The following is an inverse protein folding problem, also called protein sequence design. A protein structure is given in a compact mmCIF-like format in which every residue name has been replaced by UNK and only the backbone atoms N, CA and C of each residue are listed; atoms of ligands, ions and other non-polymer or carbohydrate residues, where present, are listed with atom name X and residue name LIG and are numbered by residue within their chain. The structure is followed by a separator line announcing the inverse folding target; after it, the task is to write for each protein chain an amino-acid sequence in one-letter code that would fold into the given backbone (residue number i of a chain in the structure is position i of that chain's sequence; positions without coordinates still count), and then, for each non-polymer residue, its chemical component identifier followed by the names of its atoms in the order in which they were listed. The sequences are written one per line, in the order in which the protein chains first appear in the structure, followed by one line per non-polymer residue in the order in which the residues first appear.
data_IF_987220793441
#
_entry.id   IF_987220793441
#
_cell.length_a   1.000
_cell.length_b   1.000
_cell.length_c   1.000
_cell.angle_alpha   90.00
_cell.angle_beta   90.00
_cell.angle_gamma   90.00
#
_symmetry.space_group_name_H-M   'P 1'
#
loop_
_entity.id
_entity.type
_entity.pdbx_description
1 polymer ?
#
# COMPACT_ATOMS: atom_id res chain seq x y z
N UNK A 1 -33.71 13.76 18.63
CA UNK A 1 -33.77 13.39 16.95
C UNK A 1 -32.97 13.38 16.47
N UNK A 2 -32.49 14.27 16.26
CA UNK A 2 -31.96 15.19 14.69
C UNK A 2 -30.47 14.09 15.28
N UNK A 3 -30.00 14.56 16.42
CA UNK A 3 -28.75 14.44 17.21
C UNK A 3 -28.38 12.80 17.00
N UNK A 4 -29.30 12.23 17.02
CA UNK A 4 -29.29 10.39 17.04
C UNK A 4 -28.97 10.28 15.65
N UNK A 5 -29.95 10.72 14.71
CA UNK A 5 -29.90 10.37 13.40
C UNK A 5 -28.39 11.15 12.82
N UNK A 6 -27.87 11.86 13.40
CA UNK A 6 -26.72 12.04 12.80
C UNK A 6 -25.49 11.29 13.37
N UNK A 7 -25.52 11.28 14.62
CA UNK A 7 -25.11 9.93 14.84
C UNK A 7 -24.21 8.48 13.96
N UNK A 8 -25.81 8.26 13.91
CA UNK A 8 -26.08 7.41 13.62
C UNK A 8 -25.33 7.06 12.03
N UNK A 9 -25.62 7.97 11.02
CA UNK A 9 -24.94 8.34 10.14
C UNK A 9 -23.58 8.57 9.59
N UNK A 10 -23.28 9.19 10.81
CA UNK A 10 -21.63 8.88 10.99
C UNK A 10 -20.97 7.63 11.08
N UNK A 11 -21.66 7.11 11.84
CA UNK A 11 -21.06 5.80 12.34
C UNK A 11 -21.11 4.52 11.01
N UNK A 12 -22.61 4.83 9.37
CA UNK A 12 -22.48 4.20 8.72
C UNK A 12 -21.81 4.76 7.98
N UNK A 13 -21.05 5.99 7.65
CA UNK A 13 -20.00 6.83 7.12
C UNK A 13 -18.85 5.89 7.10
N UNK A 14 -18.87 5.79 8.40
CA UNK A 14 -17.33 5.40 9.11
C UNK A 14 -16.88 3.76 8.67
N UNK A 15 -18.32 3.13 8.66
CA UNK A 15 -18.31 1.48 7.97
C UNK A 15 -17.49 1.25 6.75
N UNK A 16 -18.47 2.52 5.97
CA UNK A 16 -18.98 2.27 4.83
C UNK A 16 -17.06 2.62 4.49
N UNK A 17 -16.43 3.74 5.02
CA UNK A 17 -15.19 4.33 4.60
C UNK A 17 -13.87 3.07 5.35
N UNK A 18 -14.12 2.52 5.85
CA UNK A 18 -13.25 1.15 6.55
C UNK A 18 -13.64 0.21 5.70
N UNK A 19 -14.81 -0.19 5.38
CA UNK A 19 -14.70 -1.31 4.13
C UNK A 19 -13.80 -0.74 2.47
N UNK A 20 -13.83 0.14 2.63
CA UNK A 20 -13.27 0.71 0.83
C UNK A 20 -11.75 0.78 1.35
N UNK A 21 -11.48 1.55 2.50
CA UNK A 21 -9.63 1.15 2.64
C UNK A 21 -9.44 -0.59 2.70
N UNK A 22 -10.44 -0.95 3.37
CA UNK A 22 -10.14 -2.81 3.63
C UNK A 22 -9.64 -3.25 2.20
N UNK A 23 -10.77 -2.63 0.76
CA UNK A 23 -11.01 -3.00 -0.21
C UNK A 23 -9.69 -2.86 -1.08
N UNK A 24 -9.16 -1.60 -0.55
CA UNK A 24 -7.78 -1.20 -1.23
C UNK A 24 -6.74 -1.75 -0.62
N UNK A 25 -6.83 -1.93 0.49
CA UNK A 25 -5.17 -2.62 0.79
C UNK A 25 -5.46 -4.24 0.54
N UNK A 26 -6.56 -4.80 -0.15
CA UNK A 26 -6.81 -6.67 -0.36
C UNK A 26 -6.05 -6.31 -2.18
N UNK A 27 -6.47 -5.17 -2.63
CA UNK A 27 -5.69 -5.02 -3.93
C UNK A 27 -4.23 -4.45 -4.20
N UNK A 28 -3.53 -3.66 -3.57
CA UNK A 28 -2.40 -3.52 -2.74
C UNK A 28 -1.73 -4.91 -2.16
N UNK A 29 -2.37 -5.72 -1.54
CA UNK A 29 -1.92 -6.98 -1.04
C UNK A 29 -1.42 -8.17 -2.53
N UNK A 30 -2.52 -8.52 -3.37
CA UNK A 30 -2.95 -8.93 -4.25
C UNK A 30 -1.87 -8.57 -5.54
N UNK A 31 -1.58 -7.51 -5.59
CA UNK A 31 -0.16 -7.05 -6.87
C UNK A 31 1.34 -7.50 -6.17
N UNK A 32 0.93 -7.11 -4.37
CA UNK A 32 2.28 -7.47 -4.18
C UNK A 32 2.48 -8.60 -3.86
N UNK A 33 2.24 -9.75 -4.03
CA UNK A 33 2.05 -11.06 -3.90
C UNK A 33 2.51 -11.43 -5.59
N UNK A 34 1.89 -10.64 -6.54
CA UNK A 34 2.25 -11.10 -8.04
C UNK A 34 4.05 -10.33 -8.15
N UNK A 35 4.14 -9.23 -7.64
CA UNK A 35 5.85 -8.71 -7.83
C UNK A 35 6.42 -9.99 -7.16
N UNK A 36 6.48 -10.53 -6.08
CA UNK A 36 7.01 -11.25 -5.26
C UNK A 36 7.41 -12.38 -5.73
N UNK A 37 6.01 -12.78 -6.84
CA UNK A 37 6.21 -14.27 -7.08
C UNK A 37 6.94 -14.32 -8.87
N UNK A 38 7.40 -12.65 -9.39
CA UNK A 38 8.22 -12.44 -10.70
C UNK A 38 9.42 -12.36 -9.78
N UNK A 39 9.72 -12.09 -9.19
CA UNK A 39 10.85 -11.67 -8.17
C UNK A 39 11.40 -12.95 -8.19
N UNK A 40 10.92 -14.08 -7.40
CA UNK A 40 10.89 -15.54 -6.96
C UNK A 40 11.50 -16.24 -8.75
N UNK A 41 10.49 -16.26 -9.54
CA UNK A 41 10.61 -16.99 -10.89
C UNK A 41 11.99 -16.23 -11.42
N UNK A 42 12.50 -15.02 -11.10
CA UNK A 42 13.90 -14.06 -11.81
C UNK A 42 14.84 -14.96 -10.85
N UNK A 43 14.86 -15.23 -9.62
CA UNK A 43 15.73 -15.49 -8.56
C UNK A 43 15.92 -17.16 -9.38
N UNK A 44 15.35 -17.81 -9.86
CA UNK A 44 14.93 -19.07 -10.12
C UNK A 44 15.50 -19.57 -11.45
N UNK A 45 15.68 -18.22 -12.18
CA UNK A 45 16.17 -18.16 -13.76
C UNK A 45 15.31 -18.44 -14.30
N UNK A 46 14.39 -18.35 -14.03
CA UNK A 46 12.87 -18.85 -15.17
C UNK A 46 12.68 -17.93 -16.14
N UNK A 47 12.55 -16.59 -15.50
CA UNK A 47 12.87 -15.28 -16.32
C UNK A 47 13.88 -15.00 -16.47
N UNK A 48 13.85 -13.67 -17.85
CA UNK A 48 15.23 -13.31 -17.84
C UNK A 48 15.45 -11.58 -17.06
N UNK A 49 16.56 -11.22 -17.13
CA UNK A 49 16.43 -9.40 -16.55
C UNK A 49 15.75 -8.87 -17.30
N UNK A 50 15.90 -8.62 -18.33
CA UNK A 50 14.58 -8.23 -19.24
C UNK A 50 12.90 -8.36 -19.04
N UNK A 51 12.83 -9.31 -19.23
CA UNK A 51 11.58 -10.09 -18.61
C UNK A 51 11.36 -9.64 -17.70
N UNK A 52 11.88 -9.47 -16.37
CA UNK A 52 11.88 -8.82 -15.34
C UNK A 52 11.52 -7.67 -15.13
N UNK A 53 12.28 -7.08 -15.72
CA UNK A 53 12.38 -5.79 -15.68
C UNK A 53 10.77 -4.77 -16.57
N UNK A 54 10.53 -5.46 -17.52
CA UNK A 54 9.33 -5.26 -18.08
C UNK A 54 7.80 -5.67 -16.82
N UNK A 55 8.28 -6.95 -16.55
CA UNK A 55 7.02 -7.27 -15.52
C UNK A 55 6.95 -6.01 -14.29
N UNK A 56 8.17 -5.41 -13.88
CA UNK A 56 8.13 -4.49 -12.83
C UNK A 56 7.81 -3.76 -13.20
N UNK A 57 8.04 -3.00 -14.03
CA UNK A 57 7.30 -1.60 -14.82
C UNK A 57 5.98 -1.76 -14.55
N UNK A 58 5.31 -2.89 -15.64
CA UNK A 58 4.37 -2.60 -15.46
C UNK A 58 3.29 -2.98 -14.02
N UNK A 59 4.29 -3.88 -12.85
CA UNK A 59 3.81 -3.81 -11.36
C UNK A 59 3.55 -2.50 -11.12
N UNK A 60 4.31 -1.75 -11.62
CA UNK A 60 4.61 -0.01 -11.00
C UNK A 60 3.65 0.91 -11.46
N UNK A 61 3.44 0.15 -12.88
CA UNK A 61 2.18 1.23 -13.40
C UNK A 61 0.76 0.78 -12.32
N UNK A 62 0.34 -0.71 -12.43
CA UNK A 62 -0.71 -0.34 -11.08
C UNK A 62 -0.52 -0.41 -9.65
N UNK A 63 0.64 0.07 -9.14
CA UNK A 63 1.02 0.77 -7.62
C UNK A 63 0.78 2.00 -7.48
N UNK A 64 1.29 2.67 -9.42
CA UNK A 64 0.91 3.97 -9.09
C UNK A 64 -0.54 4.54 -8.83
N UNK A 65 -1.22 3.71 -10.11
CA UNK A 65 -3.11 3.71 -9.71
C UNK A 65 -3.32 3.76 -8.54
N UNK A 66 -3.13 2.46 -7.83
CA UNK A 66 -3.38 2.58 -6.88
C UNK A 66 -2.85 3.41 -5.86
N UNK A 67 -2.09 3.87 -5.72
CA UNK A 67 -1.66 4.87 -4.81
C UNK A 67 -2.75 6.44 -5.00
N UNK A 68 -2.84 6.83 -5.91
CA UNK A 68 -3.94 7.84 -6.74
C UNK A 68 -4.76 7.28 -6.07
N UNK A 69 -5.80 6.44 -5.71
CA UNK A 69 -7.04 6.01 -5.07
C UNK A 69 -7.18 6.31 -3.65
N UNK A 70 -5.73 6.58 -3.07
CA UNK A 70 -5.60 7.14 -1.68
C UNK A 70 -6.43 8.67 -1.84
N UNK A 71 -5.74 9.20 -2.94
CA UNK A 71 -5.99 11.10 -2.93
C UNK A 71 -7.58 10.51 -3.11
N UNK A 72 -8.30 10.26 -3.87
CA UNK A 72 -9.36 10.19 -4.34
C UNK A 72 -10.09 9.93 -2.91
N UNK A 73 -9.87 9.17 -1.87
CA UNK A 73 -10.86 8.98 -0.61
C UNK A 73 -10.62 10.20 -0.04
N UNK A 74 -12.03 10.39 0.77
CA UNK A 74 -12.52 11.12 1.65
C UNK A 74 -12.57 10.99 3.17
N UNK A 75 -11.46 10.89 3.85
CA UNK A 75 -11.50 9.95 4.89
C UNK A 75 -12.57 10.83 6.12
N UNK A 76 -13.16 10.45 7.07
CA UNK A 76 -13.79 10.77 8.07
C UNK A 76 -12.80 11.19 9.53
N UNK A 77 -13.03 12.22 9.79
CA UNK A 77 -11.39 12.78 10.96
C UNK A 77 -10.67 11.60 11.49
N UNK A 78 -11.65 10.41 12.12
CA UNK A 78 -11.50 9.35 12.79
C UNK A 78 -10.08 8.61 11.61
N UNK A 79 -10.48 8.71 10.80
CA UNK A 79 -9.68 7.83 9.64
C UNK A 79 -8.30 8.70 9.05
N UNK A 80 -8.06 9.92 9.06
CA UNK A 80 -7.13 10.53 8.40
C UNK A 80 -5.90 10.72 8.51
N UNK A 81 -5.50 10.28 10.10
CA UNK A 81 -4.14 9.57 9.85
C UNK A 81 -3.75 8.27 9.14
N UNK A 82 -4.78 7.17 9.82
CA UNK A 82 -4.82 6.00 8.76
C UNK A 82 -4.49 5.99 7.29
N UNK A 83 -5.04 6.63 6.93
CA UNK A 83 -4.97 6.95 5.23
C UNK A 83 -3.73 7.53 5.04
N UNK A 84 -3.41 8.66 5.96
CA UNK A 84 -1.91 9.21 5.42
C UNK A 84 -0.68 8.35 5.81
N UNK A 85 -1.02 7.39 6.47
CA UNK A 85 0.21 6.55 7.10
C UNK A 85 0.27 5.36 6.08
N UNK A 86 -1.19 4.79 5.66
CA UNK A 86 -0.95 3.51 4.50
C UNK A 86 -0.62 4.18 3.41
N UNK A 87 -1.17 5.30 3.22
CA UNK A 87 -0.79 5.71 1.80
C UNK A 87 1.00 6.06 1.78
N UNK A 88 1.36 6.48 2.93
CA UNK A 88 3.12 6.57 2.91
C UNK A 88 3.99 4.95 2.51
N UNK A 89 3.59 4.39 3.41
CA UNK A 89 3.33 2.57 3.34
C UNK A 89 3.97 2.31 1.89
N UNK A 90 2.49 2.88 1.19
CA UNK A 90 2.95 2.56 -0.56
C UNK A 90 3.45 3.15 -1.35
N UNK A 91 3.52 4.21 -0.78
CA UNK A 91 4.73 5.30 -1.71
C UNK A 91 6.29 5.31 -0.94
N UNK A 92 6.68 4.16 0.00
CA UNK A 92 7.97 3.87 -0.07
C UNK A 92 8.37 2.52 -0.46
N UNK A 93 6.88 1.74 -0.50
CA UNK A 93 7.05 0.55 -1.26
C UNK A 93 7.35 0.68 -2.75
N UNK A 94 6.38 1.33 -3.70
CA UNK A 94 6.88 1.36 -5.08
C UNK A 94 8.86 2.42 -5.36
N UNK A 95 8.84 2.95 -4.41
CA UNK A 95 10.05 3.47 -4.40
C UNK A 95 11.29 2.05 -4.39
N UNK A 96 11.03 1.49 -3.10
CA UNK A 96 11.36 0.10 -2.62
C UNK A 96 11.61 -0.84 -4.56
N UNK A 97 10.89 -1.03 -5.03
CA UNK A 97 10.35 -1.58 -5.79
C UNK A 97 11.25 -0.93 -7.17
N UNK A 98 10.85 0.30 -7.23
CA UNK A 98 12.20 0.99 -8.03
C UNK A 98 13.49 0.83 -7.99
N UNK A 99 13.81 1.24 -7.08
CA UNK A 99 15.40 0.76 -6.75
C UNK A 99 15.74 -0.36 -7.31
N UNK A 100 14.94 -1.70 -6.87
CA UNK A 100 15.04 -3.04 -6.56
C UNK A 100 15.18 -3.41 -8.28
N UNK A 101 14.39 -2.53 -9.65
CA UNK A 101 14.15 -2.58 -10.78
C UNK A 101 15.74 -2.19 -11.16
N UNK A 102 16.22 -0.79 -10.68
CA UNK A 102 17.45 -0.09 -11.15
C UNK A 102 18.73 -1.29 -10.82
N UNK A 103 18.38 -2.17 -9.64
CA UNK A 103 19.76 -3.22 -9.35
C UNK A 103 19.64 -4.66 -10.24
N UNK A 104 18.26 -5.00 -10.02
CA UNK A 104 18.41 -5.85 -12.15
C UNK A 104 18.63 -4.77 -13.10
N UNK A 105 18.83 -3.79 -13.43
CA UNK A 105 19.08 -3.08 -14.36
C UNK A 105 20.36 -2.99 -15.07
N UNK A 106 21.73 -2.68 -13.45
CA UNK A 106 22.85 -2.09 -13.64
C UNK A 106 23.74 -2.79 -12.69
N UNK A 107 22.89 -3.90 -12.01
CA UNK A 107 23.86 -4.66 -10.87
C UNK A 107 24.36 -3.91 -9.48
N UNK A 108 24.18 -2.27 -9.16
CA UNK A 108 24.63 -1.45 -8.38
C UNK A 108 23.85 -2.34 -7.01
N UNK A 109 24.81 -2.43 -6.35
CA UNK A 109 24.29 -3.14 -4.92
C UNK A 109 23.66 -1.62 -4.23
N UNK A 110 24.04 -0.32 -4.32
CA UNK A 110 23.57 0.47 -3.20
C UNK A 110 21.50 0.55 -3.47
N UNK A 111 21.25 0.63 -4.91
CA UNK A 111 20.39 0.16 -5.68
C UNK A 111 19.43 -0.81 -4.52
N UNK A 112 19.78 -1.75 -4.51
CA UNK A 112 19.73 -3.10 -3.96
C UNK A 112 19.26 -3.02 -2.22
N UNK A 113 20.15 -2.21 -1.56
CA UNK A 113 20.40 -1.54 -0.35
C UNK A 113 19.24 -1.26 -0.10
N UNK A 114 19.10 -0.17 -0.97
CA UNK A 114 17.96 1.16 -0.74
C UNK A 114 16.33 0.71 -0.68
N UNK A 115 16.80 -0.72 -1.40
CA UNK A 115 15.03 -0.94 -1.87
C UNK A 115 14.71 -1.50 -0.19
N UNK A 116 15.99 -2.35 0.25
CA UNK A 116 15.66 -3.38 1.57
C UNK A 116 15.08 -2.13 2.29
N UNK A 117 16.03 -0.95 3.16
CA UNK A 117 15.79 0.11 3.85
C UNK A 117 14.11 0.44 3.15
N UNK A 118 13.83 0.58 2.10
CA UNK A 118 12.24 1.40 1.80
C UNK A 118 11.33 0.27 1.83
N UNK A 119 11.92 -0.59 2.45
CA UNK A 119 10.79 -1.89 2.76
C UNK A 119 10.94 -1.81 4.09
N UNK A 120 11.39 -1.80 4.59
CA UNK A 120 11.09 -1.81 6.00
C UNK A 120 10.91 -0.27 6.87
N UNK A 121 10.81 0.46 5.60
CA UNK A 121 10.54 1.78 6.12
C UNK A 121 8.65 1.63 5.60
N UNK A 122 8.39 1.16 4.30
CA UNK A 122 7.02 1.03 4.28
C UNK A 122 6.47 -0.36 5.20
N UNK A 123 7.03 -1.01 5.72
CA UNK A 123 6.08 -2.09 6.94
C UNK A 123 6.16 -0.96 8.42
N UNK A 124 6.76 -0.70 8.70
CA UNK A 124 6.70 0.00 9.74
C UNK A 124 5.43 1.20 9.43
N UNK A 125 5.45 1.87 8.21
CA UNK A 125 4.16 2.67 7.90
C UNK A 125 2.37 1.91 8.15
N UNK A 126 2.89 0.83 7.24
CA UNK A 126 1.69 0.00 7.37
C UNK A 126 1.48 -0.48 8.96
N UNK A 127 2.45 -0.75 9.70
CA UNK A 127 1.77 -1.12 11.13
C UNK A 127 1.85 -0.04 11.90
N UNK A 128 1.73 0.91 11.63
CA UNK A 128 1.36 2.48 12.50
C UNK A 128 0.19 2.66 11.61
N UNK A 129 -0.49 2.46 10.34
CA UNK A 129 -1.34 2.59 9.56
C UNK A 129 -2.41 1.67 10.24
N UNK A 130 -2.05 0.42 9.95
CA UNK A 130 -3.20 -0.28 10.68
C UNK A 130 -3.55 -0.48 11.98
N UNK A 131 -2.81 0.61 13.08
CA UNK A 131 -3.34 0.33 14.53
C UNK A 131 -4.08 1.48 14.41
N UNK A 132 -3.46 2.76 13.74
CA UNK A 132 -4.64 3.80 13.67
C UNK A 132 -5.64 3.20 13.02
N UNK A 133 -5.73 2.78 12.07
CA UNK A 133 -7.03 2.08 11.56
C UNK A 133 -7.81 1.35 12.42
N UNK A 134 -7.58 0.16 12.98
CA UNK A 134 -7.74 -0.19 14.01
C UNK A 134 -8.29 0.40 15.24
N UNK A 135 -7.76 1.30 16.02
CA UNK A 135 -8.15 2.48 16.94
C UNK A 135 -9.43 2.84 16.08
N UNK A 136 -9.46 3.62 15.32
CA UNK A 136 -10.64 4.33 14.41
C UNK A 136 -11.77 3.60 14.33
N UNK A 137 -12.22 2.25 13.61
CA UNK A 137 -12.97 1.40 13.69
C UNK A 137 -13.37 1.14 15.52
N UNK A 138 -12.56 0.57 16.47
CA UNK A 138 -12.71 0.34 17.38
C UNK A 138 -13.51 1.84 18.17
N UNK A 139 -13.22 2.67 18.01
CA UNK A 139 -13.72 4.36 18.35
C UNK A 139 -15.12 4.32 17.51
N UNK A 140 -15.56 3.92 16.42
CA UNK A 140 -16.90 3.71 15.82
C UNK A 140 -17.54 2.72 16.36
N UNK A 141 -17.39 1.57 16.66
CA UNK A 141 -18.24 0.77 17.38
C UNK A 141 -18.58 1.24 18.55
N UNK A 142 -18.01 1.82 19.27
CA UNK A 142 -18.27 2.48 20.72
C UNK A 142 -19.47 3.14 20.66
#
# INVERSE_FOLDING_TARGET
MFYFYSADQAKIRGFAFGNEIQALQEEIQEEQGKFISSIAKWNEKTISDEEMIRIGEKHLETFNKLLDKYDELQPPDAFAKSVKLLKLSLEYQIESHEHRLGWIKNGDETELIRSQELTQLSFEAEQAGLKSFNDAKAGIEQ
#
